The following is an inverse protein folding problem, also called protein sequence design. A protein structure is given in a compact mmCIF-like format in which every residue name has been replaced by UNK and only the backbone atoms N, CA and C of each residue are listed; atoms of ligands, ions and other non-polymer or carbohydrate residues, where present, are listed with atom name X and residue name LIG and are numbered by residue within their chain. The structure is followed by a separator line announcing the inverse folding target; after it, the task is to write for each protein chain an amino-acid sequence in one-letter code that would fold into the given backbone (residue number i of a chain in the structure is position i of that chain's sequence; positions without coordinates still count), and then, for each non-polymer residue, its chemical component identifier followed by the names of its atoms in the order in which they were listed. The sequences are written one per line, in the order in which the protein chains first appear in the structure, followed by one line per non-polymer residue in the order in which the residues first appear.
data_IF_777193624793
#
_entry.id   IF_777193624793
#
_cell.length_a   1.000
_cell.length_b   1.000
_cell.length_c   1.000
_cell.angle_alpha   90.00
_cell.angle_beta   90.00
_cell.angle_gamma   90.00
#
_symmetry.space_group_name_H-M   'P 1'
#
loop_
_entity.id
_entity.type
_entity.pdbx_description
1 polymer ?
#
# COMPACT_ATOMS: atom_id res chain seq x y z
N UNK A 1 0.24 -8.57 -28.62
CA UNK A 1 0.25 -9.63 -27.54
C UNK A 1 1.94 -9.13 -27.02
N UNK A 2 3.11 -8.55 -27.57
CA UNK A 2 4.33 -8.33 -27.40
C UNK A 2 4.38 -6.49 -26.73
N UNK A 3 3.06 -5.67 -26.81
CA UNK A 3 3.00 -4.56 -26.49
C UNK A 3 2.43 -4.32 -24.71
N UNK A 4 1.28 -5.16 -24.33
CA UNK A 4 0.27 -5.65 -23.44
C UNK A 4 1.55 -6.21 -22.46
N UNK A 5 2.32 -6.88 -22.79
CA UNK A 5 3.70 -7.76 -21.39
C UNK A 5 4.74 -7.10 -21.36
N UNK A 6 4.94 -5.88 -22.75
CA UNK A 6 6.08 -4.77 -22.08
C UNK A 6 5.51 -3.88 -20.84
N UNK A 7 4.45 -3.43 -21.15
CA UNK A 7 3.30 -2.24 -20.12
C UNK A 7 2.94 -2.88 -18.88
N UNK A 8 2.90 -4.42 -18.88
CA UNK A 8 2.73 -5.01 -17.45
C UNK A 8 4.11 -5.13 -16.32
N UNK A 9 5.10 -4.97 -17.37
CA UNK A 9 6.66 -5.46 -17.00
C UNK A 9 7.05 -3.77 -16.68
N UNK A 10 7.08 -3.21 -17.04
CA UNK A 10 7.24 -1.57 -17.19
C UNK A 10 6.47 -1.20 -15.34
N UNK A 11 5.56 -1.63 -15.53
CA UNK A 11 4.40 -0.96 -14.18
C UNK A 11 4.58 -2.19 -12.99
N UNK A 12 5.05 -2.96 -13.23
CA UNK A 12 5.41 -4.51 -11.89
C UNK A 12 6.93 -3.46 -11.12
N UNK A 13 7.71 -3.53 -12.39
CA UNK A 13 8.85 -2.20 -11.69
C UNK A 13 8.58 -1.13 -11.21
N UNK A 14 8.16 -0.27 -12.05
CA UNK A 14 7.61 0.83 -11.13
C UNK A 14 6.54 0.54 -9.68
N UNK A 15 6.02 -0.32 -9.48
CA UNK A 15 5.39 -0.85 -8.47
C UNK A 15 6.21 -1.32 -7.34
N UNK A 16 7.30 -1.89 -7.47
CA UNK A 16 8.21 -2.57 -6.53
C UNK A 16 9.39 -1.64 -6.22
N UNK A 17 9.44 -0.69 -7.05
CA UNK A 17 9.87 0.87 -6.98
C UNK A 17 9.37 1.67 -5.78
N UNK A 18 8.03 1.87 -5.84
CA UNK A 18 7.30 2.59 -5.23
C UNK A 18 7.25 2.25 -3.96
N UNK A 19 7.16 0.48 -3.63
CA UNK A 19 6.96 -0.13 -2.33
C UNK A 19 8.39 -0.08 -1.41
N UNK A 20 9.65 -0.50 -2.32
CA UNK A 20 10.84 0.31 -1.40
C UNK A 20 10.71 1.43 -1.42
N UNK A 21 10.55 2.25 -1.62
CA UNK A 21 10.71 3.76 -1.44
C UNK A 21 9.59 3.83 -0.23
N UNK A 22 8.84 3.52 -0.08
CA UNK A 22 8.04 3.67 1.13
C UNK A 22 8.46 2.84 2.24
N UNK A 23 9.56 2.29 2.48
CA UNK A 23 10.04 1.22 3.20
C UNK A 23 11.33 2.29 3.58
N UNK A 24 12.05 2.91 2.75
CA UNK A 24 13.75 3.67 2.78
C UNK A 24 12.59 5.23 3.55
N UNK A 25 11.48 5.42 3.48
CA UNK A 25 10.74 7.14 3.27
C UNK A 25 10.53 6.72 5.36
N UNK A 26 9.78 5.75 5.22
CA UNK A 26 9.75 4.80 6.78
C UNK A 26 11.31 4.72 7.41
N UNK A 27 11.89 4.12 7.16
CA UNK A 27 13.61 3.40 7.44
C UNK A 27 14.38 5.17 7.69
N UNK A 28 14.46 5.85 7.10
CA UNK A 28 14.67 7.46 7.17
C UNK A 28 14.56 8.18 8.44
N UNK A 29 13.24 8.05 8.50
CA UNK A 29 12.07 9.08 9.33
C UNK A 29 11.96 8.44 10.96
N UNK A 30 12.72 7.07 11.54
CA UNK A 30 13.18 6.14 12.25
C UNK A 30 14.27 6.59 12.76
N UNK A 31 15.82 6.32 11.67
CA UNK A 31 16.69 6.44 12.00
C UNK A 31 17.72 7.56 13.08
N UNK A 32 17.72 7.44 14.09
CA UNK A 32 17.98 8.02 15.31
C UNK A 32 19.51 8.76 14.93
N UNK A 33 20.24 9.06 13.78
CA UNK A 33 21.35 9.22 13.41
C UNK A 33 21.55 10.84 14.49
N UNK A 34 20.92 12.07 14.00
CA UNK A 34 21.62 12.97 14.74
C UNK A 34 20.53 14.29 14.92
N UNK A 35 19.05 14.37 15.09
CA UNK A 35 18.47 15.03 15.33
C UNK A 35 17.11 14.65 16.32
N UNK A 36 15.84 15.50 16.81
CA UNK A 36 15.07 14.88 18.10
C UNK A 36 13.77 14.33 17.08
N UNK A 37 13.90 13.10 17.76
CA UNK A 37 13.39 11.65 16.57
C UNK A 37 12.27 12.56 15.96
N UNK A 38 11.78 12.58 14.96
CA UNK A 38 10.87 13.02 14.55
C UNK A 38 9.87 11.78 14.77
N UNK A 39 9.11 11.91 15.94
CA UNK A 39 7.83 10.99 16.16
C UNK A 39 6.69 10.97 15.60
N UNK A 40 7.28 9.94 14.21
CA UNK A 40 6.20 9.27 13.08
C UNK A 40 5.66 8.27 14.26
N UNK A 41 4.05 8.11 13.91
CA UNK A 41 2.82 6.47 14.26
C UNK A 41 2.99 6.00 13.22
N UNK A 42 1.79 5.23 13.69
CA UNK A 42 1.23 4.51 12.52
C UNK A 42 0.38 5.16 11.68
N UNK A 43 0.05 6.28 11.94
CA UNK A 43 -0.69 7.13 10.92
C UNK A 43 -0.03 7.96 9.81
N UNK A 44 1.34 8.29 10.11
CA UNK A 44 2.13 9.15 9.29
C UNK A 44 2.84 7.62 8.45
N UNK A 45 3.02 6.90 9.06
CA UNK A 45 3.26 5.95 7.86
C UNK A 45 2.06 5.20 6.88
N UNK A 46 0.43 5.15 7.14
CA UNK A 46 -0.15 4.71 6.91
C UNK A 46 -0.11 5.84 5.71
N UNK A 47 -0.07 7.47 5.85
CA UNK A 47 -0.07 8.38 5.03
C UNK A 47 1.21 8.23 3.79
N UNK A 48 2.40 7.92 3.96
CA UNK A 48 3.42 7.76 3.48
C UNK A 48 2.69 6.92 2.43
N UNK A 49 2.69 5.69 3.04
CA UNK A 49 2.20 4.65 2.02
C UNK A 49 0.81 4.62 0.98
N UNK A 50 -0.07 5.47 1.35
CA UNK A 50 -1.30 5.56 0.44
C UNK A 50 -1.02 6.79 0.14
N UNK A 51 -0.10 7.56 -0.16
CA UNK A 51 0.05 9.00 -0.38
C UNK A 51 1.28 8.11 -1.91
N UNK A 52 2.08 7.21 -1.95
CA UNK A 52 2.80 6.81 -2.82
C UNK A 52 1.78 5.97 -3.54
N UNK A 53 1.11 5.06 -3.18
CA UNK A 53 0.38 3.93 -3.72
C UNK A 53 -0.61 4.90 -4.79
N UNK A 54 -1.37 6.05 -3.88
CA UNK A 54 -1.57 6.87 -4.76
C UNK A 54 -1.48 7.58 -6.26
N UNK A 55 -0.32 7.83 -5.62
CA UNK A 55 0.41 8.54 -7.10
C UNK A 55 0.77 7.26 -8.11
N UNK A 56 1.14 6.05 -7.44
CA UNK A 56 1.53 5.33 -8.49
C UNK A 56 0.12 5.15 -9.32
N UNK A 57 -1.33 5.03 -9.30
CA UNK A 57 -2.56 4.86 -9.44
C UNK A 57 -2.25 5.92 -10.24
N UNK A 58 -2.18 6.90 -10.13
CA UNK A 58 -2.39 7.97 -11.13
C UNK A 58 -1.63 7.64 -12.35
N UNK A 59 -0.45 7.48 -11.88
CA UNK A 59 0.55 7.35 -13.32
C UNK A 59 0.47 6.17 -13.90
N UNK A 60 0.01 4.70 -13.41
CA UNK A 60 -0.35 3.64 -14.10
C UNK A 60 -1.55 3.59 -14.37
N UNK A 61 -2.34 4.79 -14.61
CA UNK A 61 -3.82 4.52 -15.25
C UNK A 61 -4.60 3.66 -14.56
N UNK A 62 -4.23 3.31 -13.04
CA UNK A 62 -4.94 2.12 -12.26
C UNK A 62 -6.57 2.84 -11.65
N UNK A 63 -7.28 2.72 -11.33
CA UNK A 63 -8.70 3.05 -11.30
C UNK A 63 -8.50 3.00 -9.51
N UNK A 64 -8.46 3.75 -8.29
CA UNK A 64 -8.72 3.00 -6.86
C UNK A 64 -10.15 2.89 -6.72
N UNK A 65 -10.96 3.69 -7.60
CA UNK A 65 -12.21 3.08 -7.01
C UNK A 65 -12.56 1.60 -7.41
N UNK A 66 -11.75 0.98 -8.31
CA UNK A 66 -12.25 -0.26 -8.58
C UNK A 66 -11.36 -0.93 -7.89
N UNK A 67 -9.82 -0.41 -7.31
CA UNK A 67 -9.32 -1.12 -6.60
C UNK A 67 -10.48 -1.60 -5.23
N UNK A 68 -11.16 -0.54 -4.57
CA UNK A 68 -11.74 -0.40 -3.44
C UNK A 68 -13.28 -0.92 -3.64
N UNK A 69 -13.47 -0.71 -5.01
CA UNK A 69 -15.00 -1.86 -5.33
C UNK A 69 -15.02 -3.13 -4.87
N UNK A 70 -13.01 -3.72 -5.35
CA UNK A 70 -13.03 -4.86 -5.41
C UNK A 70 -12.78 -5.42 -4.00
N UNK A 71 -11.84 -4.73 -3.07
CA UNK A 71 -11.61 -4.55 -1.74
C UNK A 71 -13.04 -5.25 -0.88
N UNK A 72 -14.06 -4.19 -1.87
CA UNK A 72 -15.50 -4.46 -0.72
C UNK A 72 -16.02 -5.46 -0.99
N UNK A 73 -16.18 -6.17 -2.77
CA UNK A 73 -16.68 -7.34 -2.89
C UNK A 73 -15.57 -8.89 -2.34
N UNK A 74 -14.17 -8.96 -2.35
CA UNK A 74 -13.63 -9.51 -1.71
C UNK A 74 -13.97 -9.95 -0.17
N UNK A 75 -14.01 -8.30 1.01
CA UNK A 75 -14.74 -8.41 2.29
C UNK A 75 -15.92 -8.99 2.23
N UNK A 76 -16.67 -8.69 1.42
CA UNK A 76 -18.17 -9.27 1.13
C UNK A 76 -18.10 -11.12 1.35
N UNK A 77 -17.24 -11.40 0.46
CA UNK A 77 -17.10 -12.93 -0.07
C UNK A 77 -17.03 -13.54 1.12
N UNK A 78 -15.40 -13.14 2.05
CA UNK A 78 -15.34 -13.58 3.13
C UNK A 78 -15.28 -13.48 4.11
N UNK A 79 -16.91 -13.17 4.57
CA UNK A 79 -17.65 -12.90 5.64
C UNK A 79 -18.15 -14.46 6.25
N UNK A 80 -18.02 -15.35 5.57
CA UNK A 80 -17.97 -16.87 6.19
C UNK A 80 -16.44 -17.73 6.85
N UNK A 81 -15.25 -16.86 6.22
CA UNK A 81 -14.04 -17.86 6.73
C UNK A 81 -12.99 -16.24 7.89
N UNK A 82 -13.34 -17.25 9.02
CA UNK A 82 -12.25 -16.41 10.08
C UNK A 82 -10.88 -16.07 9.76
N UNK A 83 -10.81 -16.37 8.98
CA UNK A 83 -9.12 -15.91 8.13
C UNK A 83 -9.55 -15.06 7.16
N UNK A 84 -9.84 -13.90 6.88
CA UNK A 84 -9.99 -13.18 5.44
C UNK A 84 -8.41 -13.31 4.60
N UNK A 85 -8.63 -13.18 2.98
CA UNK A 85 -6.77 -13.63 2.89
C UNK A 85 -6.12 -12.12 2.76
N UNK A 86 -6.23 -11.36 3.74
CA UNK A 86 -5.34 -9.97 3.71
C UNK A 86 -5.66 -9.76 5.14
N UNK A 87 -5.65 -10.71 6.16
CA UNK A 87 -5.68 -10.45 7.73
C UNK A 87 -4.74 -10.31 8.05
N UNK A 88 -4.62 -8.87 8.31
CA UNK A 88 -3.47 -8.17 9.64
C UNK A 88 -3.25 -9.52 10.51
N UNK A 89 -1.89 -9.96 10.82
CA UNK A 89 -2.11 -11.35 12.09
C UNK A 89 -1.66 -10.27 13.45
N UNK A 90 -2.40 -10.95 14.47
CA UNK A 90 -3.02 -10.72 15.80
C UNK A 90 -1.41 -10.10 16.86
N UNK A 91 -0.23 -10.80 16.65
CA UNK A 91 1.06 -10.36 16.80
C UNK A 91 1.39 -8.99 16.73
N UNK A 92 0.87 -7.93 16.27
CA UNK A 92 1.29 -6.51 16.63
C UNK A 92 1.29 -6.33 18.30
N UNK A 93 2.27 -5.40 18.58
CA UNK A 93 2.52 -4.75 19.79
C UNK A 93 1.81 -3.22 20.02
N UNK A 94 0.95 -3.59 20.74
CA UNK A 94 -0.25 -2.24 21.44
C UNK A 94 0.76 -0.88 20.99
N UNK A 95 2.33 -1.07 21.25
CA UNK A 95 3.13 -0.10 22.03
C UNK A 95 4.05 0.53 21.22
N UNK A 96 4.12 0.10 19.98
CA UNK A 96 4.88 0.24 18.67
C UNK A 96 4.30 0.56 17.54
N UNK A 97 3.91 0.90 17.19
CA UNK A 97 2.72 1.24 16.07
C UNK A 97 3.88 1.38 14.62
N UNK A 98 5.08 2.07 14.41
CA UNK A 98 6.06 2.10 13.80
C UNK A 98 6.33 0.58 13.38
N UNK A 99 6.93 -0.32 14.11
CA UNK A 99 7.29 -1.26 14.35
C UNK A 99 6.03 -2.43 13.73
N UNK A 100 4.57 -2.13 14.32
CA UNK A 100 3.84 -2.96 13.61
C UNK A 100 3.62 -2.56 12.17
N UNK A 101 3.88 -1.28 11.38
CA UNK A 101 3.41 -1.25 10.29
C UNK A 101 4.47 -1.55 9.46
N UNK A 102 6.22 -2.00 9.77
CA UNK A 102 6.55 -2.41 8.88
C UNK A 102 6.77 -4.57 8.89
N UNK A 103 5.82 -4.65 10.30
CA UNK A 103 5.40 -6.30 10.40
C UNK A 103 4.10 -6.21 8.88
N UNK A 104 3.52 -5.20 8.39
CA UNK A 104 2.62 -5.27 7.64
C UNK A 104 3.33 -4.95 5.95
N UNK A 105 4.44 -4.28 5.99
CA UNK A 105 5.03 -4.50 5.07
C UNK A 105 5.70 -5.62 4.87
N UNK A 106 6.40 -6.59 5.48
CA UNK A 106 6.91 -7.58 5.59
C UNK A 106 5.73 -8.47 5.21
N UNK A 107 4.73 -8.72 5.50
CA UNK A 107 3.83 -9.30 5.18
C UNK A 107 2.97 -8.75 3.54
N UNK A 108 2.95 -8.07 3.13
CA UNK A 108 2.94 -7.63 1.81
C UNK A 108 3.87 -8.31 0.57
N UNK A 109 4.92 -8.12 1.07
CA UNK A 109 6.17 -8.45 0.42
C UNK A 109 6.13 -9.98 0.16
N UNK A 110 5.30 -10.93 1.59
CA UNK A 110 5.57 -11.82 1.18
C UNK A 110 4.70 -12.48 0.63
N UNK A 111 3.10 -11.57 0.53
CA UNK A 111 2.11 -11.97 0.03
C UNK A 111 2.26 -11.49 -1.53
N UNK A 112 3.17 -10.54 -2.20
CA UNK A 112 3.71 -10.66 -3.44
C UNK A 112 4.43 -11.97 -4.34
N UNK A 113 5.47 -11.99 -3.24
CA UNK A 113 5.81 -13.46 -3.43
C UNK A 113 5.01 -15.05 -3.54
N UNK A 114 3.87 -15.31 -2.96
CA UNK A 114 3.07 -15.89 -2.88
C UNK A 114 1.99 -15.65 -3.94
N UNK A 115 2.09 -14.71 -4.78
CA UNK A 115 0.94 -14.25 -5.98
C UNK A 115 1.85 -14.69 -7.16
N UNK A 116 3.13 -14.28 -7.30
CA UNK A 116 4.06 -14.53 -8.20
C UNK A 116 3.99 -16.01 -8.44
N UNK A 117 4.55 -16.65 -7.39
CA UNK A 117 4.58 -18.26 -7.14
C UNK A 117 3.06 -18.85 -7.82
N UNK A 118 1.69 -18.51 -7.67
CA UNK A 118 0.81 -19.09 -7.83
C UNK A 118 0.23 -18.57 -9.67
N UNK A 119 0.48 -17.59 -9.50
CA UNK A 119 0.56 -16.71 -11.10
C UNK A 119 1.56 -17.85 -12.17
N UNK A 120 3.05 -18.46 -11.74
CA UNK A 120 3.81 -19.55 -12.58
C UNK A 120 3.62 -20.72 -12.59
N UNK A 121 2.33 -21.20 -11.48
CA UNK A 121 1.57 -22.27 -11.31
C UNK A 121 0.54 -22.70 -12.51
N UNK A 122 -0.10 -21.55 -12.37
CA UNK A 122 -1.58 -21.29 -12.85
C UNK A 122 -1.68 -20.80 -14.02
N UNK A 123 -0.65 -20.03 -14.54
CA UNK A 123 -0.91 -19.32 -15.90
C UNK A 123 -1.55 -17.76 -15.92
N UNK A 124 -2.17 -17.90 -14.51
CA UNK A 124 -2.58 -16.12 -14.51
C UNK A 124 -1.25 -15.34 -14.48
N UNK A 125 -1.79 -14.45 -14.95
CA UNK A 125 -0.73 -13.02 -15.21
C UNK A 125 -0.73 -12.37 -13.69
N UNK A 126 0.48 -12.48 -13.88
CA UNK A 126 1.17 -11.39 -12.58
C UNK A 126 1.09 -9.83 -12.88
N UNK A 127 0.78 -9.39 -12.61
CA UNK A 127 0.13 -7.87 -12.71
C UNK A 127 0.39 -7.21 -11.91
N UNK A 128 0.87 -5.33 -12.23
CA UNK A 128 0.29 -4.60 -10.92
C UNK A 128 -0.85 -4.38 -10.64
N UNK A 129 -1.93 -4.27 -10.94
CA UNK A 129 -3.05 -4.30 -10.83
C UNK A 129 -3.51 -4.95 -9.57
N UNK A 130 -3.10 -6.53 -9.24
CA UNK A 130 -2.89 -7.61 -8.55
C UNK A 130 -2.53 -7.17 -7.08
N UNK A 131 -1.14 -6.41 -7.29
CA UNK A 131 -0.33 -6.20 -6.64
C UNK A 131 -0.71 -4.88 -5.48
N UNK A 132 -1.44 -4.10 -6.39
CA UNK A 132 -1.72 -2.50 -5.71
C UNK A 132 -2.86 -3.06 -4.99
N UNK A 133 -4.28 -4.36 -5.64
CA UNK A 133 -5.51 -4.91 -4.66
C UNK A 133 -5.08 -5.75 -3.70
N UNK A 134 -3.59 -6.00 -2.85
CA UNK A 134 -2.68 -6.74 -2.31
C UNK A 134 -2.46 -5.59 -1.12
N UNK A 135 -1.69 -4.49 -1.95
CA UNK A 135 -1.24 -3.66 -0.71
C UNK A 135 -2.16 -2.86 -0.36
N UNK A 136 -3.04 -2.76 -0.95
CA UNK A 136 -4.02 -1.75 -0.49
C UNK A 136 -4.98 -2.30 0.38
N UNK A 137 -5.20 -3.84 0.19
CA UNK A 137 -6.14 -4.53 1.27
C UNK A 137 -5.50 -4.81 2.31
N UNK A 138 -4.07 -4.54 2.71
CA UNK A 138 -3.48 -4.46 3.71
C UNK A 138 -3.46 -3.69 4.69
N UNK A 139 -3.44 -2.34 4.07
CA UNK A 139 -3.19 -1.02 4.74
C UNK A 139 -4.90 -0.52 4.90
N UNK A 140 -5.51 -1.07 3.90
CA UNK A 140 -6.91 -0.22 4.62
C UNK A 140 -7.61 -1.20 5.98
N UNK A 141 -7.33 -2.81 5.65
CA UNK A 141 -7.15 -3.23 6.78
C UNK A 141 -6.02 -2.85 8.64
N UNK A 142 -5.67 -2.56 8.39
CA UNK A 142 -4.48 -1.74 9.11
C UNK A 142 -5.14 -0.84 9.71
N UNK A 143 -5.83 0.23 8.69
CA UNK A 143 -6.66 1.08 9.08
C UNK A 143 -7.92 0.64 9.92
N UNK A 144 -8.49 -0.32 9.64
CA UNK A 144 -9.70 -0.70 10.94
C UNK A 144 -9.57 -1.24 11.88
N UNK A 145 -7.78 -1.79 12.19
CA UNK A 145 -7.19 -2.28 13.26
C UNK A 145 -7.14 -1.32 13.85
N UNK A 146 -6.57 -0.06 14.00
CA UNK A 146 -5.80 0.72 14.03
C UNK A 146 -7.11 1.90 14.61
N UNK A 147 -8.27 1.83 14.44
CA UNK A 147 -9.47 2.85 14.34
C UNK A 147 -9.48 3.87 13.22
N UNK A 148 -8.35 3.81 12.37
CA UNK A 148 -8.09 5.32 11.87
C UNK A 148 -9.42 5.35 10.95
N UNK A 149 -9.52 6.93 10.57
CA UNK A 149 -10.78 7.57 9.96
C UNK A 149 -10.18 7.35 8.24
N UNK A 150 -10.41 6.46 7.78
CA UNK A 150 -9.89 6.27 6.79
C UNK A 150 -10.49 7.52 5.48
N UNK A 151 -11.57 7.68 5.65
CA UNK A 151 -12.10 9.30 4.86
C UNK A 151 -11.34 10.47 4.60
N UNK A 152 -11.30 10.82 6.54
CA UNK A 152 -10.24 12.09 6.38
C UNK A 152 -8.37 11.65 5.92
N UNK A 153 -8.15 10.31 5.99
CA UNK A 153 -6.93 9.93 5.28
C UNK A 153 -6.80 10.56 3.71
N UNK A 154 -7.86 9.94 3.38
CA UNK A 154 -8.23 10.18 1.57
C UNK A 154 -8.15 11.67 1.72
N UNK A 155 -8.76 12.09 2.53
CA UNK A 155 -8.87 13.91 2.18
C UNK A 155 -7.52 14.47 2.28
N UNK A 156 -6.97 14.33 3.81
CA UNK A 156 -5.15 14.98 3.93
C UNK A 156 -4.46 14.15 2.49
N UNK A 157 -4.69 13.29 2.22
CA UNK A 157 -3.70 12.96 0.77
C UNK A 157 -3.98 13.78 -0.20
N UNK A 158 -5.58 14.14 -0.53
CA UNK A 158 -5.57 14.79 -1.32
C UNK A 158 -5.35 16.76 -1.14
N UNK A 159 -5.51 16.77 -0.08
CA UNK A 159 -5.27 18.07 -0.23
C UNK A 159 -3.76 18.52 0.21
N UNK A 160 -2.71 17.37 0.06
CA UNK A 160 -1.22 17.89 0.19
C UNK A 160 -0.77 17.54 -1.37
N UNK A 161 -1.36 16.43 -2.05
CA UNK A 161 -1.23 16.41 -3.51
C UNK A 161 -1.85 17.60 -4.33
N UNK A 162 -2.91 18.19 -3.84
CA UNK A 162 -2.89 19.25 -4.69
C UNK A 162 -2.21 20.80 -4.39
N UNK A 163 -2.02 20.92 -3.03
CA UNK A 163 -0.30 21.76 -2.84
C UNK A 163 0.53 21.94 -3.39
N UNK A 164 1.27 20.39 -3.50
CA UNK A 164 2.19 19.96 -4.61
C UNK A 164 2.19 20.53 -5.96
N UNK A 165 1.01 19.91 -6.27
CA UNK A 165 0.15 20.47 -7.92
C UNK A 165 0.63 22.08 -7.82
N UNK A 166 -0.35 22.68 -7.06
CA UNK A 166 -0.11 23.92 -7.31
C UNK A 166 0.87 24.72 -6.89
N UNK A 167 2.12 24.40 -6.08
CA UNK A 167 3.26 24.54 -5.93
C UNK A 167 4.10 24.81 -7.80
N UNK A 168 4.21 23.47 -7.83
CA UNK A 168 5.13 23.25 -9.34
C UNK A 168 4.31 23.81 -10.30
N UNK A 169 3.14 24.23 -10.37
CA UNK A 169 2.46 25.44 -11.68
C UNK A 169 2.77 26.71 -11.38
N UNK A 170 3.28 27.21 -10.19
CA UNK A 170 4.05 28.66 -10.05
C UNK A 170 5.10 28.82 -9.38
N UNK A 171 5.93 28.71 -10.31
CA UNK A 171 7.28 28.34 -10.02
C UNK A 171 8.25 30.04 -9.05
#
# INVERSE_FOLDING_TARGET
MAHDESQNENQLDAFFEMFDAVEDDIAELVSDENEEPRQIGGYECLFIAFSNLRLYCENSSIDLKQIEDQYKALKESQVNEESGAFAVHKDLDENNEVVNFCKILEQIEGSFSALEKRCEKSGEVFDAWACVLLMYSYLKNYCVRGEVDFENLQEEISQLHEEMKKKDENP
#
